data_IF_982784181265
#
_entry.id   IF_982784181265
#
_cell.length_a   1.000
_cell.length_b   1.000
_cell.length_c   1.000
_cell.angle_alpha   90.00
_cell.angle_beta   90.00
_cell.angle_gamma   90.00
#
_symmetry.space_group_name_H-M   'P 1'
#
loop_
_entity.id
_entity.type
_entity.pdbx_description
1 polymer ?
#
# COMPACT_ATOMS: atom_id res chain seq x y z
N UNK A 1 12.89 -15.62 -16.74
CA UNK A 1 11.53 -15.87 -16.14
C UNK A 1 11.31 -14.58 -14.89
N UNK A 2 9.96 -13.88 -15.92
CA UNK A 2 9.62 -12.82 -15.72
C UNK A 2 8.65 -13.04 -14.50
N UNK A 3 9.29 -12.04 -13.21
CA UNK A 3 8.29 -12.17 -11.95
C UNK A 3 7.12 -11.11 -12.20
N UNK A 4 5.94 -11.48 -11.81
CA UNK A 4 4.89 -10.13 -12.31
C UNK A 4 4.82 -9.59 -10.59
N UNK A 5 5.00 -8.30 -10.20
CA UNK A 5 4.50 -7.36 -9.37
C UNK A 5 3.23 -7.68 -9.56
N UNK A 6 2.72 -8.87 -8.37
CA UNK A 6 1.50 -8.95 -7.79
C UNK A 6 0.94 -7.97 -6.66
N UNK A 7 -0.34 -7.30 -6.53
CA UNK A 7 -0.64 -6.07 -6.02
C UNK A 7 -1.78 -6.75 -5.33
N UNK A 8 -1.99 -6.92 -3.93
CA UNK A 8 -3.23 -7.30 -3.10
C UNK A 8 -4.40 -6.26 -2.71
N UNK A 9 -5.50 -6.44 -2.61
CA UNK A 9 -6.23 -5.20 -1.88
C UNK A 9 -7.22 -6.18 -1.39
N UNK A 10 -6.86 -5.41 0.20
CA UNK A 10 -7.53 -5.91 1.37
C UNK A 10 -8.99 -4.96 2.02
N UNK A 11 -10.27 -5.52 1.51
CA UNK A 11 -11.35 -4.75 2.20
C UNK A 11 -11.10 -5.14 3.22
N UNK A 12 -11.45 -4.05 4.50
CA UNK A 12 -12.15 -4.32 5.58
C UNK A 12 -13.79 -3.92 5.83
N UNK A 13 -14.36 -4.27 6.50
CA UNK A 13 -15.83 -4.77 6.37
C UNK A 13 -16.23 -2.90 7.39
N UNK A 14 -17.25 -2.89 6.46
CA UNK A 14 -17.47 -1.58 5.94
C UNK A 14 -18.46 -0.64 5.15
N UNK A 15 -19.33 -1.14 4.46
CA UNK A 15 -19.88 -1.44 3.30
C UNK A 15 -20.90 -0.18 3.44
N UNK A 16 -20.43 1.23 2.69
CA UNK A 16 -20.97 1.83 2.48
C UNK A 16 -21.31 1.68 0.53
N UNK A 17 -22.67 1.91 0.64
CA UNK A 17 -23.45 1.89 -0.70
C UNK A 17 -22.08 1.90 -2.04
N UNK A 18 -22.33 1.15 -2.53
CA UNK A 18 -21.20 1.05 -4.28
C UNK A 18 -21.62 2.37 -5.06
N UNK A 19 -20.83 3.16 -4.64
CA UNK A 19 -21.05 4.23 -6.17
C UNK A 19 -20.11 3.75 -7.00
N UNK A 20 -21.05 3.97 -8.20
CA UNK A 20 -20.52 3.64 -9.59
C UNK A 20 -18.74 4.31 -9.65
N UNK A 21 -17.81 3.87 -9.61
CA UNK A 21 -16.37 4.19 -9.66
C UNK A 21 -16.10 4.86 -11.51
N UNK A 22 -16.02 5.56 -11.43
CA UNK A 22 -15.02 5.61 -13.13
C UNK A 22 -13.93 4.64 -13.05
N UNK A 23 -13.55 4.26 -14.86
CA UNK A 23 -13.11 2.98 -15.12
C UNK A 23 -11.56 3.42 -13.97
N UNK A 24 -11.34 4.71 -14.64
CA UNK A 24 -9.56 4.91 -14.42
C UNK A 24 -9.31 5.36 -12.27
N UNK A 25 -10.16 5.36 -11.85
CA UNK A 25 -10.29 5.15 -10.40
C UNK A 25 -10.99 4.03 -9.66
N UNK A 26 -10.81 2.95 -10.37
CA UNK A 26 -10.89 1.65 -9.52
C UNK A 26 -9.57 1.48 -9.28
N UNK A 27 -9.71 0.37 -8.11
CA UNK A 27 -8.55 -0.40 -7.81
C UNK A 27 -7.48 -0.77 -8.73
N UNK A 28 -8.06 -1.54 -9.64
CA UNK A 28 -7.22 -2.06 -10.42
C UNK A 28 -6.17 -1.32 -11.44
N UNK A 29 -6.80 0.01 -11.84
CA UNK A 29 -5.87 0.75 -13.02
C UNK A 29 -4.74 1.72 -11.82
N UNK A 30 -5.62 1.96 -10.50
CA UNK A 30 -4.44 2.67 -9.66
C UNK A 30 -3.42 2.15 -8.58
N UNK A 31 -4.18 0.88 -8.55
CA UNK A 31 -2.35 -0.15 -7.63
C UNK A 31 -1.34 0.30 -8.79
N UNK A 32 -1.48 -0.36 -9.75
CA UNK A 32 0.08 -0.16 -10.50
C UNK A 32 0.72 0.77 -11.03
N UNK A 33 0.00 1.76 -10.99
CA UNK A 33 0.33 3.84 -11.44
C UNK A 33 0.82 4.04 -9.62
N UNK A 34 0.44 3.90 -8.52
CA UNK A 34 0.85 4.05 -7.44
C UNK A 34 2.06 3.27 -7.15
N UNK A 35 1.89 1.67 -7.14
CA UNK A 35 3.55 0.74 -7.33
C UNK A 35 4.59 1.64 -8.06
N UNK A 36 3.97 1.70 -9.26
CA UNK A 36 5.03 2.61 -10.14
C UNK A 36 5.66 3.77 -9.66
N UNK A 37 4.95 4.76 -9.16
CA UNK A 37 5.26 6.09 -8.63
C UNK A 37 5.64 5.82 -7.36
N UNK A 38 5.88 4.60 -6.84
CA UNK A 38 6.20 4.81 -5.73
C UNK A 38 7.71 3.93 -5.56
N UNK A 39 7.83 3.01 -7.00
CA UNK A 39 9.44 2.89 -6.86
C UNK A 39 10.05 3.73 -8.00
N UNK A 40 9.73 5.46 -8.54
CA UNK A 40 10.60 5.47 -9.63
C UNK A 40 11.23 6.87 -9.15
N UNK A 41 12.04 6.99 -9.10
CA UNK A 41 13.06 8.02 -8.48
C UNK A 41 12.47 9.58 -9.19
N UNK A 42 12.11 10.54 -8.00
CA UNK A 42 12.16 11.71 -9.10
C UNK A 42 10.43 11.85 -8.59
N UNK A 43 9.38 11.33 -8.40
CA UNK A 43 8.48 11.58 -8.61
C UNK A 43 7.90 12.01 -7.27
N UNK A 44 7.23 13.21 -7.15
CA UNK A 44 6.76 13.49 -5.19
C UNK A 44 5.44 12.39 -4.75
N UNK A 45 5.90 12.06 -3.65
CA UNK A 45 5.41 11.36 -2.96
C UNK A 45 3.39 11.77 -2.75
N UNK A 46 3.72 13.22 -2.86
CA UNK A 46 1.91 13.65 -2.93
C UNK A 46 1.75 13.15 -3.98
N UNK A 47 1.86 12.80 -4.61
CA UNK A 47 0.97 12.21 -6.05
C UNK A 47 0.02 10.82 -5.91
N UNK A 48 0.81 9.75 -4.59
CA UNK A 48 0.49 8.62 -4.49
C UNK A 48 -0.50 8.63 -2.85
N UNK A 49 -0.14 9.95 -1.93
CA UNK A 49 -0.42 9.87 -0.91
C UNK A 49 -1.31 11.30 -0.74
N UNK A 50 -1.42 12.28 -1.47
CA UNK A 50 -2.10 13.56 -1.39
C UNK A 50 -1.24 14.81 -1.19
N UNK A 51 -1.47 15.53 -0.99
CA UNK A 51 -0.87 16.97 -1.02
C UNK A 51 -0.64 17.59 0.66
N UNK A 52 -0.67 16.78 1.14
CA UNK A 52 -1.38 16.60 3.01
C UNK A 52 -0.78 15.67 4.15
N UNK A 53 -0.01 14.84 3.15
CA UNK A 53 0.83 13.70 3.43
C UNK A 53 -0.41 13.05 4.72
N UNK A 54 -1.37 12.82 4.06
CA UNK A 54 -2.78 12.66 5.01
C UNK A 54 -2.23 10.97 6.07
N UNK A 55 -2.09 11.81 7.29
CA UNK A 55 -1.85 11.31 8.72
C UNK A 55 -3.02 10.15 8.46
N UNK A 56 -2.54 9.17 8.25
CA UNK A 56 -3.17 7.54 8.31
C UNK A 56 -3.60 6.90 7.03
N UNK A 57 -2.62 7.55 5.54
CA UNK A 57 -2.45 6.93 4.71
C UNK A 57 -1.36 5.92 4.63
N UNK A 58 -1.13 4.68 4.40
CA UNK A 58 -0.13 3.94 3.70
C UNK A 58 -0.36 3.43 2.42
N UNK A 59 0.99 2.64 2.21
CA UNK A 59 0.97 1.62 1.40
C UNK A 59 1.78 0.77 1.56
N UNK A 60 1.02 -0.55 1.41
CA UNK A 60 1.14 -1.62 1.86
C UNK A 60 1.67 -2.37 0.52
N UNK A 61 3.02 -3.35 1.11
CA UNK A 61 3.22 -4.17 -0.01
C UNK A 61 3.83 -5.29 0.24
N UNK A 62 3.82 -6.64 -0.01
CA UNK A 62 4.04 -8.44 0.21
C UNK A 62 6.05 -7.89 0.46
N UNK A 63 6.37 -8.66 1.79
CA UNK A 63 7.70 -9.13 1.69
C UNK A 63 8.22 -9.91 0.76
N UNK A 64 8.77 -9.83 0.24
CA UNK A 64 9.37 -10.72 -0.85
C UNK A 64 9.98 -12.16 -0.35
N UNK A 65 11.60 -12.09 0.49
CA UNK A 65 11.82 -12.82 1.22
C UNK A 65 10.97 -13.44 2.27
N UNK A 66 9.94 -12.77 2.84
CA UNK A 66 9.26 -13.53 3.55
C UNK A 66 7.73 -13.33 3.37
N UNK A 67 6.98 -14.21 2.99
CA UNK A 67 5.62 -14.30 2.69
C UNK A 67 4.46 -14.16 3.92
N UNK A 68 5.10 -13.90 5.06
CA UNK A 68 3.91 -13.47 6.02
C UNK A 68 3.69 -12.38 7.18
N UNK A 69 5.25 -11.69 6.08
CA UNK A 69 5.35 -9.98 6.62
C UNK A 69 4.85 -9.06 4.96
N UNK A 70 4.48 -7.91 5.62
CA UNK A 70 4.39 -7.17 4.65
C UNK A 70 5.17 -5.40 5.11
N UNK A 71 5.41 -5.10 4.32
CA UNK A 71 6.45 -3.69 4.18
C UNK A 71 5.05 -2.45 4.32
N UNK A 72 4.94 -1.68 5.43
CA UNK A 72 4.13 -0.25 5.21
C UNK A 72 5.18 0.69 4.93
N UNK A 73 4.62 1.57 4.15
CA UNK A 73 5.21 3.23 3.73
C UNK A 73 4.35 3.70 3.93
N UNK A 74 4.93 5.08 4.58
CA UNK A 74 4.64 6.58 4.73
C UNK A 74 4.59 7.49 3.91
N UNK A 75 4.09 8.59 3.51
CA UNK A 75 4.15 9.67 2.73
C UNK A 75 5.80 10.31 2.97
N UNK A 76 6.70 10.25 4.22
CA UNK A 76 7.40 10.91 4.34
C UNK A 76 8.61 10.05 3.63
N UNK A 77 8.46 8.35 3.17
CA UNK A 77 9.01 7.33 2.73
C UNK A 77 9.81 6.45 3.74
N UNK A 78 9.07 6.66 4.92
CA UNK A 78 9.67 5.59 6.39
C UNK A 78 9.08 4.25 6.03
N UNK A 79 9.59 3.13 5.58
CA UNK A 79 9.17 1.98 5.65
C UNK A 79 9.38 0.93 6.98
N UNK A 80 8.07 0.62 7.09
CA UNK A 80 7.93 -0.50 8.63
C UNK A 80 7.48 -1.59 8.23
N UNK A 81 8.50 -2.58 8.72
CA UNK A 81 8.04 -4.34 8.24
C UNK A 81 6.88 -5.01 9.31
N UNK A 82 5.88 -5.45 9.35
CA UNK A 82 5.22 -6.11 10.10
C UNK A 82 4.53 -7.31 9.71
N UNK A 83 3.10 -7.57 10.32
CA UNK A 83 2.06 -8.68 9.87
C UNK A 83 0.48 -8.00 9.97
N UNK A 84 -0.43 -8.08 9.21
CA UNK A 84 -1.55 -8.33 9.88
C UNK A 84 -2.31 -9.12 10.65
N UNK A 85 -2.40 -8.62 11.43
CA UNK A 85 -2.85 -9.69 12.35
C UNK A 85 -4.45 -8.61 13.05
N UNK A 86 -5.48 -10.20 12.27
CA UNK A 86 -6.97 -9.04 13.16
C UNK A 86 -7.43 -8.22 11.97
N UNK A 87 -6.58 -7.90 10.81
CA UNK A 87 -7.12 -6.42 9.84
C UNK A 87 -6.09 -5.76 10.29
N UNK A 88 -4.91 -5.45 11.64
CA UNK A 88 -4.16 -4.39 12.06
C UNK A 88 -2.82 -4.89 11.70
N UNK A 89 -2.39 -3.85 10.91
CA UNK A 89 -0.77 -3.83 10.77
C UNK A 89 -0.39 -3.91 12.35
N UNK A 90 0.65 -4.81 12.45
CA UNK A 90 1.44 -4.78 14.06
C UNK A 90 3.34 -4.71 12.95
N UNK A 91 3.45 -3.47 13.69
CA UNK A 91 4.74 -3.77 13.68
C UNK A 91 6.03 -4.27 13.93
N UNK A 92 7.07 -5.22 13.42
CA UNK A 92 7.91 -5.98 14.00
C UNK A 92 8.70 -4.84 14.49
N UNK A 93 8.63 -5.02 15.95
CA UNK A 93 9.39 -4.12 16.89
C UNK A 93 10.91 -5.05 16.49
N UNK A 94 11.96 -4.63 16.08
CA UNK A 94 13.28 -5.41 16.40
C UNK A 94 13.97 -5.99 18.21
N UNK A 95 13.39 -6.92 18.11
CA UNK A 95 12.74 -7.40 20.29
C UNK A 95 12.15 -8.31 20.17
N UNK A 96 12.35 -9.87 19.74
CA UNK A 96 11.63 -10.89 20.69
C UNK A 96 12.39 -12.04 20.29
#
# INVERSE_FOLDING_TARGET
MQIGTDWLLVRQAGAKTRKSVPKKDRASELLPKAGRALNKPGIARSKVFGESGNAGVYAYSACVDEPGKIVRESADGTKTVGTLVGGKFKALTRGD
#
